data_IF_858961717534
#
_entry.id   IF_858961717534
#
_cell.length_a   1.000
_cell.length_b   1.000
_cell.length_c   1.000
_cell.angle_alpha   90.00
_cell.angle_beta   90.00
_cell.angle_gamma   90.00
#
_symmetry.space_group_name_H-M   'P 1'
#
loop_
_entity.id
_entity.type
_entity.pdbx_description
1 polymer ?
#
# COMPACT_ATOMS: atom_id res chain seq x y z
N UNK A 1 0.49 22.35 3.80
CA UNK A 1 0.03 22.31 2.74
C UNK A 1 1.16 21.45 1.85
N UNK A 2 2.41 21.49 1.66
CA UNK A 2 3.18 20.93 0.91
C UNK A 2 3.83 19.75 1.48
N UNK A 3 4.12 20.39 2.65
CA UNK A 3 4.62 19.24 3.71
C UNK A 3 3.74 17.81 4.42
N UNK A 4 2.59 18.16 4.10
CA UNK A 4 1.68 17.32 3.97
C UNK A 4 1.08 16.24 2.91
N UNK A 5 1.56 17.02 1.44
CA UNK A 5 1.68 15.87 0.57
C UNK A 5 2.94 15.50 0.40
N UNK A 6 3.85 15.79 0.83
CA UNK A 6 5.41 15.19 0.57
C UNK A 6 5.14 14.07 1.82
N UNK A 7 5.06 14.15 2.56
CA UNK A 7 4.78 12.83 3.74
C UNK A 7 3.94 11.87 3.40
N UNK A 8 2.61 12.25 2.67
CA UNK A 8 1.68 11.14 2.19
C UNK A 8 2.89 10.73 0.55
N UNK A 9 3.27 11.20 -0.32
CA UNK A 9 3.69 10.64 -0.83
C UNK A 9 4.57 9.88 -0.91
N UNK A 10 5.75 10.30 0.35
CA UNK A 10 6.84 9.32 0.72
C UNK A 10 6.82 8.33 1.53
N UNK A 11 5.32 8.41 2.27
CA UNK A 11 5.21 7.15 2.96
C UNK A 11 4.49 6.24 1.78
N UNK A 12 3.39 6.34 0.88
CA UNK A 12 3.18 5.78 0.01
C UNK A 12 4.29 5.09 -0.87
N UNK A 13 5.83 5.80 -1.12
CA UNK A 13 6.22 5.70 -1.71
C UNK A 13 7.35 4.27 -1.28
N UNK A 14 7.20 4.17 0.45
CA UNK A 14 7.67 3.07 1.68
C UNK A 14 7.06 2.26 1.70
N UNK A 15 5.42 2.35 1.38
CA UNK A 15 4.54 1.29 1.55
C UNK A 15 4.67 0.80 -0.13
N UNK A 16 4.70 1.20 -1.00
CA UNK A 16 5.07 0.25 -2.32
C UNK A 16 5.95 -0.49 -2.65
N UNK A 17 7.19 0.24 -1.89
CA UNK A 17 8.34 -0.42 -1.78
C UNK A 17 8.56 -2.01 -1.02
N UNK A 18 7.59 -2.02 0.12
CA UNK A 18 7.39 -2.84 0.72
C UNK A 18 7.08 -3.51 0.53
N UNK A 19 5.83 -3.53 -0.28
CA UNK A 19 4.09 -4.58 -0.73
C UNK A 19 5.64 -5.47 -1.80
N UNK A 20 5.87 -4.41 -2.97
CA UNK A 20 7.37 -5.12 -4.29
C UNK A 20 7.82 -5.98 -3.61
N UNK A 21 8.58 -5.39 -2.46
CA UNK A 21 9.73 -6.63 -2.10
C UNK A 21 9.17 -7.65 -1.35
N UNK A 22 8.01 -7.90 -0.86
CA UNK A 22 7.05 -8.82 -0.35
C UNK A 22 7.04 -9.92 -1.28
N UNK A 23 6.63 -8.95 -2.56
CA UNK A 23 6.18 -10.21 -3.84
C UNK A 23 7.18 -10.46 -4.82
N UNK A 24 8.09 -10.27 -4.03
CA UNK A 24 9.83 -9.95 -5.20
C UNK A 24 9.41 -11.90 -5.87
N UNK A 25 9.39 -12.87 -4.87
CA UNK A 25 9.11 -14.50 -5.47
C UNK A 25 8.19 -14.41 -6.38
N UNK A 26 7.02 -13.44 -6.66
CA UNK A 26 5.98 -13.69 -7.17
C UNK A 26 6.39 -13.36 -8.68
N UNK A 27 6.71 -11.89 -8.45
CA UNK A 27 7.15 -11.40 -9.63
C UNK A 27 8.13 -12.07 -10.84
N UNK A 28 9.18 -12.72 -9.98
CA UNK A 28 10.23 -13.08 -10.21
C UNK A 28 9.82 -14.10 -11.34
N UNK A 29 8.98 -15.15 -10.66
CA UNK A 29 8.03 -15.73 -11.57
C UNK A 29 7.08 -15.33 -12.91
N UNK A 30 6.35 -14.10 -12.51
CA UNK A 30 5.78 -13.55 -13.74
C UNK A 30 6.34 -12.74 -14.56
N UNK A 31 8.14 -12.75 -14.39
CA UNK A 31 8.85 -12.14 -15.16
C UNK A 31 9.22 -10.73 -14.87
N UNK A 32 8.01 -10.11 -14.00
CA UNK A 32 7.97 -8.48 -14.22
C UNK A 32 9.06 -7.78 -13.70
N UNK A 33 8.87 -6.22 -14.10
CA UNK A 33 9.87 -6.11 -13.41
C UNK A 33 9.49 -4.86 -11.90
N UNK A 34 10.13 -5.34 -11.00
CA UNK A 34 10.22 -4.60 -10.09
C UNK A 34 11.35 -3.64 -9.42
N UNK A 35 10.43 -2.76 -8.85
CA UNK A 35 11.98 -1.47 -8.20
C UNK A 35 12.52 -1.99 -6.98
N UNK A 36 12.67 -3.32 -6.82
CA UNK A 36 13.67 -3.72 -5.66
C UNK A 36 14.69 -4.88 -6.27
N UNK A 37 14.50 -4.97 -7.59
CA UNK A 37 15.17 -6.03 -8.09
C UNK A 37 16.29 -4.58 -8.49
N UNK A 38 16.23 -3.36 -9.08
CA UNK A 38 16.65 -2.07 -9.27
C UNK A 38 17.36 -1.74 -8.38
N UNK A 39 17.25 -1.64 -7.32
CA UNK A 39 17.23 -0.98 -5.88
C UNK A 39 18.27 -1.92 -5.18
N UNK A 40 17.85 -3.25 -5.35
CA UNK A 40 19.01 -4.64 -4.42
C UNK A 40 18.69 -4.17 -2.97
N UNK A 41 20.13 -4.66 -2.83
CA UNK A 41 20.53 -4.21 -0.97
C UNK A 41 20.26 -2.79 -0.96
N UNK A 42 20.36 -2.34 -1.48
CA UNK A 42 19.93 -0.56 -1.36
C UNK A 42 18.60 -0.26 -0.60
N UNK A 43 17.35 -1.00 -1.28
CA UNK A 43 16.07 -1.19 -0.66
C UNK A 43 15.52 -0.76 0.65
N UNK A 44 16.35 -1.30 1.34
CA UNK A 44 16.34 -1.71 2.87
C UNK A 44 16.81 0.18 3.28
N UNK A 45 17.86 0.52 3.60
CA UNK A 45 18.65 1.63 3.56
C UNK A 45 17.45 2.75 3.12
N UNK A 46 17.79 2.98 1.91
CA UNK A 46 16.87 3.95 1.40
C UNK A 46 15.52 3.83 1.80
N UNK A 47 14.63 3.12 2.06
CA UNK A 47 13.54 2.99 2.35
C UNK A 47 13.07 3.57 4.17
N UNK A 48 13.89 3.40 4.95
CA UNK A 48 14.28 3.59 6.17
C UNK A 48 14.60 5.10 6.24
N UNK A 49 15.26 5.98 5.20
CA UNK A 49 15.69 7.67 4.99
C UNK A 49 14.40 8.18 4.82
N UNK A 50 13.60 7.25 3.75
CA UNK A 50 12.18 8.26 3.41
C UNK A 50 11.37 7.97 4.15
N UNK A 51 11.19 6.97 5.02
CA UNK A 51 10.32 6.76 6.09
C UNK A 51 10.38 7.78 7.28
N UNK A 52 11.55 8.22 7.44
CA UNK A 52 12.63 8.77 8.61
C UNK A 52 12.09 10.36 8.27
N UNK A 53 12.09 10.56 6.66
CA UNK A 53 12.15 12.21 6.07
C UNK A 53 10.54 12.41 5.84
N UNK A 54 9.55 11.11 5.78
CA UNK A 54 7.78 11.48 5.97
C UNK A 54 7.53 11.83 7.09
N UNK A 55 8.11 10.95 8.11
CA UNK A 55 7.93 10.85 9.23
C UNK A 55 7.82 12.48 10.28
N UNK A 56 8.89 12.67 9.79
CA UNK A 56 9.56 14.24 9.78
C UNK A 56 8.70 15.49 9.62
N UNK A 57 8.01 15.06 8.40
CA UNK A 57 7.37 16.18 7.75
C UNK A 57 5.69 16.03 7.98
N UNK A 58 5.27 14.78 7.67
CA UNK A 58 4.01 14.95 9.01
C UNK A 58 3.97 13.70 9.42
N UNK A 59 4.74 13.31 11.07
CA UNK A 59 4.61 12.16 12.01
C UNK A 59 2.74 11.61 12.06
N UNK A 60 1.87 11.87 12.65
CA UNK A 60 0.73 11.39 12.18
C UNK A 60 0.01 10.78 11.24
N UNK A 61 0.60 11.46 10.06
CA UNK A 61 -0.87 10.91 8.64
C UNK A 61 0.43 9.57 8.05
N UNK A 62 1.84 9.72 8.50
CA UNK A 62 2.92 9.17 7.99
C UNK A 62 3.06 7.63 8.47
N UNK A 63 2.77 8.58 9.98
CA UNK A 63 3.00 6.51 11.10
C UNK A 63 1.22 5.98 10.76
N UNK A 64 0.20 6.90 10.42
CA UNK A 64 -1.06 5.91 10.32
C UNK A 64 -1.11 5.59 9.15
N UNK A 65 -0.90 6.12 7.78
CA UNK A 65 -0.63 5.18 7.01
C UNK A 65 -0.24 3.68 7.31
N UNK A 66 1.05 4.27 7.23
CA UNK A 66 2.02 2.67 7.65
C UNK A 66 1.66 1.96 8.65
N UNK A 67 0.75 2.38 9.28
CA UNK A 67 0.64 0.95 10.38
C UNK A 67 -0.66 0.50 9.91
N UNK A 68 -1.42 1.42 9.21
CA UNK A 68 -2.77 0.78 8.09
C UNK A 68 -2.33 0.14 7.22
N UNK A 69 -1.32 0.09 6.45
CA UNK A 69 -1.05 -0.33 4.88
C UNK A 69 -0.36 -1.95 5.72
N UNK A 70 0.29 -1.96 6.92
CA UNK A 70 0.40 -2.98 7.88
C UNK A 70 -0.62 -4.22 8.24
N UNK A 71 -1.38 -3.09 8.63
CA UNK A 71 -2.67 -3.79 9.50
C UNK A 71 -3.63 -4.55 8.28
N UNK A 72 -4.25 -4.06 7.05
CA UNK A 72 -4.75 -4.36 6.48
C UNK A 72 -4.11 -4.87 5.32
N UNK A 73 -2.67 -5.06 5.19
CA UNK A 73 -2.27 -6.18 4.17
C UNK A 73 -2.04 -6.93 4.71
N UNK A 74 -1.04 -7.45 6.02
CA UNK A 74 -0.64 -8.70 6.48
C UNK A 74 -2.15 -9.30 7.17
N UNK A 75 -3.56 -8.55 6.69
CA UNK A 75 -4.63 -9.45 7.25
C UNK A 75 -5.44 -10.27 6.33
N UNK A 76 -4.54 -10.13 5.12
CA UNK A 76 -5.35 -11.19 4.18
C UNK A 76 -4.65 -12.13 4.16
N UNK A 77 -3.68 -12.55 4.51
CA UNK A 77 -3.27 -14.03 4.83
C UNK A 77 -3.42 -14.74 5.58
N UNK A 78 -4.24 -15.75 5.53
CA UNK A 78 -4.97 -15.89 6.57
C UNK A 78 -4.09 -17.38 7.08
N UNK A 79 -3.79 -17.42 8.70
CA UNK A 79 -2.98 -18.57 9.20
C UNK A 79 -1.39 -18.91 8.75
N UNK A 80 -0.85 -17.94 8.04
CA UNK A 80 0.61 -17.56 7.95
C UNK A 80 1.42 -17.42 8.93
N UNK A 81 2.14 -17.98 9.80
CA UNK A 81 2.79 -17.91 10.99
C UNK A 81 4.17 -16.90 10.84
N UNK A 82 3.92 -15.43 11.22
CA UNK A 82 5.21 -14.86 10.81
C UNK A 82 6.50 -14.81 11.72
N UNK A 83 7.76 -14.72 11.39
CA UNK A 83 8.72 -14.26 12.67
C UNK A 83 8.69 -13.90 14.30
N UNK A 84 8.01 -13.68 14.33
CA UNK A 84 7.20 -13.42 15.81
C UNK A 84 6.64 -14.39 16.56
N UNK A 85 6.24 -15.28 15.99
CA UNK A 85 5.52 -16.89 16.24
C UNK A 85 3.51 -16.22 16.15
N UNK A 86 3.16 -15.17 15.83
CA UNK A 86 1.71 -14.82 15.63
C UNK A 86 1.25 -15.09 14.36
N UNK A 87 0.43 -15.39 14.30
CA UNK A 87 -0.21 -15.73 13.12
C UNK A 87 -0.54 -14.00 12.74
N UNK A 88 -0.52 -13.84 11.26
CA UNK A 88 -0.51 -13.02 10.79
C UNK A 88 -1.76 -11.64 11.28
N UNK A 89 -2.51 -12.24 11.38
CA UNK A 89 -4.55 -11.54 12.01
C UNK A 89 -4.15 -10.91 13.48
N UNK A 90 -3.39 -11.73 13.79
CA UNK A 90 -3.11 -11.33 15.47
C UNK A 90 -2.55 -10.51 15.50
N UNK A 91 -1.21 -10.00 14.85
CA UNK A 91 -0.30 -9.26 14.43
C UNK A 91 -0.96 -7.90 14.15
N UNK A 92 -2.10 -8.18 12.59
CA UNK A 92 -2.92 -6.89 12.79
C UNK A 92 -3.74 -6.32 13.41
N UNK A 93 -4.08 -7.09 14.66
CA UNK A 93 -4.79 -6.47 16.09
C UNK A 93 -4.26 -5.59 16.42
N UNK A 94 -3.01 -6.37 17.19
CA UNK A 94 -1.93 -5.89 17.89
C UNK A 94 -1.98 -4.01 17.56
N UNK A 95 -1.20 -4.69 16.20
CA UNK A 95 -0.84 -3.10 15.23
C UNK A 95 -2.15 -1.78 15.10
N UNK A 96 -3.04 -2.58 15.03
CA UNK A 96 -4.53 -1.73 15.19
C UNK A 96 -4.61 -1.02 16.78
N UNK A 97 -4.64 -2.13 17.28
CA UNK A 97 -4.73 -1.52 18.50
C UNK A 97 -3.55 -0.19 19.37
N UNK A 98 -2.12 -0.50 18.93
CA UNK A 98 -1.20 0.37 18.80
C UNK A 98 -1.39 1.24 18.38
N UNK A 99 -2.05 2.02 16.62
CA UNK A 99 -2.42 2.42 15.89
C UNK A 99 -3.08 3.84 16.72
N UNK A 100 -4.81 2.96 17.53
CA UNK A 100 -5.59 3.87 18.29
C UNK A 100 -5.02 4.42 19.31
N UNK A 101 -4.34 3.70 20.53
CA UNK A 101 -3.52 4.07 21.52
C UNK A 101 -2.64 5.38 21.03
N UNK A 102 -1.69 5.33 19.92
CA UNK A 102 -0.60 6.34 19.73
C UNK A 102 -1.30 7.22 19.41
N UNK A 103 -2.65 7.25 18.27
CA UNK A 103 -2.92 8.06 17.38
C UNK A 103 -4.20 8.86 17.31
N UNK A 104 -5.56 7.97 18.48
CA UNK A 104 -6.85 8.01 18.39
C UNK A 104 -7.81 6.93 17.15
N UNK A 105 -8.74 6.69 17.65
CA UNK A 105 -9.59 6.09 17.00
C UNK A 105 -9.72 6.36 15.48
N UNK A 106 -10.12 8.13 15.36
CA UNK A 106 -10.66 8.50 13.88
C UNK A 106 -9.42 8.47 13.20
N UNK A 107 -8.27 9.07 13.52
CA UNK A 107 -6.91 9.09 12.71
C UNK A 107 -6.96 7.48 12.33
N UNK A 108 -6.59 6.38 12.77
CA UNK A 108 -6.08 5.36 12.66
C UNK A 108 -7.35 5.08 11.69
N UNK A 109 -8.81 5.10 11.94
CA UNK A 109 -9.76 4.31 10.94
C UNK A 109 -9.85 5.16 9.38
N UNK A 110 -9.58 6.57 9.38
CA UNK A 110 -9.66 7.55 8.58
C UNK A 110 -8.67 6.65 7.85
N UNK A 111 -7.21 6.26 8.26
CA UNK A 111 -5.80 5.43 7.54
C UNK A 111 -6.46 4.30 6.96
N UNK A 112 -7.17 3.54 7.31
CA UNK A 112 -7.62 1.93 7.02
C UNK A 112 -8.03 2.29 6.34
N UNK A 113 -9.28 2.88 6.24
CA UNK A 113 -10.38 3.48 5.08
C UNK A 113 -9.76 3.70 3.88
N UNK A 114 -8.75 4.23 3.64
CA UNK A 114 -8.25 5.37 2.60
C UNK A 114 -7.00 3.92 2.37
N UNK A 115 -6.49 3.30 3.01
CA UNK A 115 -5.20 1.82 2.67
C UNK A 115 -6.34 1.03 2.07
N UNK A 116 -7.13 0.80 2.37
CA UNK A 116 -7.96 -0.61 1.98
C UNK A 116 -8.59 -0.27 0.71
N UNK A 117 -8.88 1.35 0.55
CA UNK A 117 -9.31 1.54 -0.74
C UNK A 117 -8.07 1.68 -1.70
N UNK A 118 -6.93 1.80 -1.28
CA UNK A 118 -6.02 1.96 -2.40
C UNK A 118 -5.39 0.21 -2.60
N UNK A 119 -5.53 -0.61 -1.89
CA UNK A 119 -5.24 -2.11 -2.07
C UNK A 119 -6.69 -2.64 -2.69
N UNK A 120 -7.49 -1.72 -3.18
CA UNK A 120 -8.86 -2.28 -3.46
C UNK A 120 -8.86 -2.11 -5.02
N UNK A 121 -8.12 -0.67 -5.57
CA UNK A 121 -7.02 -0.27 -6.85
C UNK A 121 -6.51 -0.66 -7.35
N UNK A 122 -4.91 -1.22 -6.70
CA UNK A 122 -4.46 -2.48 -7.13
C UNK A 122 -5.08 -3.72 -7.46
N UNK A 123 -5.85 -3.98 -6.64
CA UNK A 123 -6.93 -4.73 -6.70
C UNK A 123 -7.33 -5.20 -7.90
N UNK A 124 -7.83 -4.18 -8.50
CA UNK A 124 -8.55 -4.03 -9.69
C UNK A 124 -7.66 -3.83 -10.70
N UNK A 125 -6.31 -3.12 -10.60
CA UNK A 125 -5.61 -2.98 -11.75
C UNK A 125 -4.44 -4.18 -11.96
N UNK A 126 -4.88 -5.26 -11.34
CA UNK A 126 -4.01 -6.21 -11.29
C UNK A 126 -4.80 -7.46 -11.76
N UNK A 127 -6.01 -7.04 -11.69
CA UNK A 127 -7.42 -8.44 -11.78
C UNK A 127 -6.85 -8.66 -13.39
N UNK A 128 -7.17 -7.15 -14.07
CA UNK A 128 -6.90 -6.86 -15.30
C UNK A 128 -5.86 -7.74 -16.35
N UNK A 129 -4.49 -7.62 -15.62
CA UNK A 129 -3.52 -8.11 -16.27
C UNK A 129 -2.70 -9.96 -16.19
N UNK A 130 -3.96 -10.03 -15.12
CA UNK A 130 -3.05 -11.69 -14.44
C UNK A 130 -3.65 -12.02 -15.38
N UNK A 131 -2.72 -13.26 -15.59
CA UNK A 131 -3.29 -14.45 -16.13
C UNK A 131 -3.75 -15.95 -15.11
N UNK A 132 -2.73 -15.61 -14.23
CA UNK A 132 -2.78 -16.45 -12.91
C UNK A 132 -2.63 -16.06 -11.77
N UNK A 133 -4.38 -16.84 -11.20
CA UNK A 133 -5.08 -16.28 -9.81
C UNK A 133 -4.52 -16.38 -8.85
N UNK A 134 -3.92 -15.08 -8.37
CA UNK A 134 -3.89 -15.02 -6.93
C UNK A 134 -5.02 -15.46 -5.85
N UNK A 135 -5.21 -16.17 -4.91
CA UNK A 135 -6.02 -16.80 -4.38
C UNK A 135 -6.38 -15.36 -2.92
N UNK A 136 -5.28 -14.55 -2.85
CA UNK A 136 -5.17 -13.54 -2.18
C UNK A 136 -6.16 -12.35 -2.79
N UNK A 137 -6.18 -12.22 -3.58
CA UNK A 137 -7.09 -10.50 -3.95
C UNK A 137 -8.75 -10.46 -3.79
N UNK A 138 -8.67 -9.47 -3.48
CA UNK A 138 -10.53 -9.12 -3.00
C UNK A 138 -11.37 -8.99 -3.89
N UNK A 139 -10.87 -9.01 -5.54
CA UNK A 139 -11.89 -9.43 -6.24
C UNK A 139 -12.09 -10.90 -6.49
N UNK A 140 -11.03 -11.81 -6.66
CA UNK A 140 -11.26 -12.82 -6.51
C UNK A 140 -12.39 -13.72 -5.56
N UNK A 141 -12.48 -12.74 -3.90
CA UNK A 141 -12.77 -13.17 -2.93
C UNK A 141 -14.35 -12.91 -2.65
N UNK A 142 -14.38 -11.72 -3.64
CA UNK A 142 -15.79 -11.18 -3.76
C UNK A 142 -16.52 -10.61 -4.50
N UNK A 143 -15.74 -11.07 -5.95
CA UNK A 143 -16.43 -10.60 -7.00
C UNK A 143 -16.34 -9.23 -7.31
N UNK A 144 -16.14 -9.05 -8.81
CA UNK A 144 -15.46 -7.47 -8.86
C UNK A 144 -17.11 -6.48 -9.23
N UNK A 145 -18.38 -6.93 -8.83
CA UNK A 145 -19.62 -5.76 -8.40
C UNK A 145 -19.50 -5.82 -6.71
N UNK A 146 -19.46 -6.58 -6.41
CA UNK A 146 -18.65 -6.45 -4.21
C UNK A 146 -17.98 -5.45 -3.89
N UNK A 147 -16.59 -5.94 -4.59
CA UNK A 147 -15.46 -5.12 -4.81
C UNK A 147 -15.78 -3.56 -4.53
N UNK A 148 -16.32 -3.28 -5.81
CA UNK A 148 -16.46 -2.42 -6.89
C UNK A 148 -17.72 -1.06 -5.79
N UNK A 149 -18.78 -2.23 -5.00
CA UNK A 149 -19.31 -1.24 -4.65
C UNK A 149 -19.17 -1.34 -2.90
N UNK A 150 -18.47 -2.15 -2.44
CA UNK A 150 -17.40 -1.71 -1.12
C UNK A 150 -16.22 -0.56 -1.37
N UNK A 151 -15.67 -0.59 -2.76
CA UNK A 151 -14.95 0.75 -2.98
C UNK A 151 -15.93 1.93 -2.53
N UNK A 152 -16.79 2.17 -3.42
CA UNK A 152 -18.01 2.94 -3.40
C UNK A 152 -18.47 3.74 -2.09
N UNK A 153 -18.74 2.80 -1.23
CA UNK A 153 -19.09 3.18 0.21
C UNK A 153 -18.08 3.58 0.90
N UNK A 154 -16.48 3.36 0.80
CA UNK A 154 -15.56 3.65 1.25
C UNK A 154 -15.06 5.12 1.40
N UNK A 155 -15.33 5.46 -0.19
CA UNK A 155 -15.13 6.98 -0.80
C UNK A 155 -16.07 7.64 -0.26
N UNK A 156 -17.53 7.22 -0.43
CA UNK A 156 -18.54 7.84 0.39
C UNK A 156 -18.35 8.29 1.53
N UNK A 157 -17.82 7.42 2.50
CA UNK A 157 -17.42 7.46 4.17
C UNK A 157 -16.20 8.10 4.13
N UNK A 158 -14.74 8.68 3.40
CA UNK A 158 -13.73 9.28 3.46
C UNK A 158 -14.34 10.52 2.91
N UNK A 159 -15.47 11.08 1.93
CA UNK A 159 -15.82 12.66 1.44
C UNK A 159 -16.36 12.97 2.47
N UNK A 160 -16.99 12.33 3.14
CA UNK A 160 -18.09 12.95 4.38
C UNK A 160 -17.22 13.20 5.56
N UNK A 161 -16.42 12.18 6.18
CA UNK A 161 -15.81 12.22 7.09
C UNK A 161 -13.99 12.90 6.85
N UNK A 162 -13.53 12.96 6.15
CA UNK A 162 -12.09 13.05 6.10
C UNK A 162 -11.64 13.85 4.77
N UNK A 163 -12.64 14.16 4.36
CA UNK A 163 -12.33 14.89 2.83
C UNK A 163 -10.73 15.37 2.25
N UNK A 164 -10.54 16.53 3.33
CA UNK A 164 -9.14 17.05 2.92
C UNK A 164 -7.83 15.58 2.80
N UNK A 165 -8.31 14.55 3.48
CA UNK A 165 -6.88 13.62 3.64
C UNK A 165 -7.18 12.86 2.54
N UNK A 166 -8.38 12.58 1.98
CA UNK A 166 -8.73 11.65 0.87
C UNK A 166 -8.39 12.51 -0.22
N UNK A 167 -8.63 14.07 -0.29
CA UNK A 167 -7.83 14.79 -1.46
C UNK A 167 -5.93 14.55 -1.87
N UNK A 168 -5.52 14.78 -0.61
CA UNK A 168 -3.93 14.40 -0.44
C UNK A 168 -3.80 12.88 -0.59
N UNK A 169 -4.14 12.01 -0.05
CA UNK A 169 -3.83 10.91 -0.52
C UNK A 169 -4.16 10.31 -1.88
N UNK A 170 -5.26 10.65 -2.73
CA UNK A 170 -5.68 10.73 -3.84
C UNK A 170 -4.79 11.22 -5.06
N UNK A 171 -4.52 12.41 -4.56
CA UNK A 171 -3.08 13.18 -5.36
C UNK A 171 -2.06 12.66 -5.44
N UNK A 172 -1.68 12.24 -4.16
CA UNK A 172 -0.09 11.18 -4.02
C UNK A 172 -0.20 9.89 -4.29
N UNK A 173 -1.43 9.12 -4.36
CA UNK A 173 -1.05 7.59 -4.62
C UNK A 173 -1.24 7.68 -6.21
N UNK A 174 -1.99 8.88 -6.99
CA UNK A 174 -2.30 8.93 -7.94
C UNK A 174 -0.82 9.55 -9.07
N UNK A 175 -0.12 10.11 -8.15
CA UNK A 175 1.46 10.55 -8.42
C UNK A 175 2.20 9.31 -8.45
N UNK A 176 2.11 8.70 -7.41
CA UNK A 176 3.19 7.61 -7.29
C UNK A 176 2.56 6.67 -8.41
N UNK A 177 1.08 6.14 -9.03
CA UNK A 177 1.30 5.57 -10.10
C UNK A 177 1.89 5.60 -11.15
N UNK A 178 1.70 7.08 -11.56
CA UNK A 178 1.99 7.43 -12.73
C UNK A 178 3.57 7.92 -12.71
N UNK A 179 4.56 7.47 -11.65
CA UNK A 179 5.46 7.71 -11.47
C UNK A 179 6.10 6.38 -12.12
N UNK A 180 5.56 4.99 -11.16
CA UNK A 180 5.96 3.67 -11.33
C UNK A 180 5.55 3.18 -12.65
N UNK A 181 4.27 3.58 -13.43
CA UNK A 181 4.73 3.29 -14.69
C UNK A 181 5.45 4.38 -15.62
N UNK A 182 5.42 5.42 -15.17
CA UNK A 182 6.86 5.39 -16.60
C UNK A 182 8.26 5.20 -16.08
N UNK A 183 8.20 4.56 -14.71
CA UNK A 183 9.52 4.25 -14.84
C UNK A 183 9.55 2.56 -15.00
N UNK A 184 8.54 1.74 -15.45
CA UNK A 184 8.34 0.09 -15.78
C UNK A 184 8.02 0.45 -17.50
N UNK A 185 7.92 1.70 -17.37
CA UNK A 185 7.85 1.84 -18.96
C UNK A 185 9.10 1.93 -19.58
N UNK A 186 10.22 2.85 -18.93
CA UNK A 186 11.33 3.13 -19.21
C UNK A 186 12.46 1.96 -19.08
N UNK A 187 12.19 1.13 -18.04
CA UNK A 187 12.81 -0.04 -17.82
C UNK A 187 12.50 -1.21 -18.68
N UNK A 188 11.19 -1.85 -19.06
CA UNK A 188 11.26 -2.43 -20.33
C UNK A 188 11.26 -2.24 -21.79
N UNK A 189 11.60 -1.08 -22.01
CA UNK A 189 12.52 -0.40 -23.21
C UNK A 189 13.83 -1.31 -23.43
N UNK A 190 14.29 -0.49 -22.41
CA UNK A 190 16.14 -0.85 -22.36
C UNK A 190 15.91 -2.54 -22.04
N UNK A 191 15.37 -3.64 -21.31
CA UNK A 191 15.39 -5.03 -21.59
C UNK A 191 15.27 -5.29 -22.63
N UNK A 192 14.81 -4.26 -24.02
CA UNK A 192 14.02 -5.03 -25.09
C UNK A 192 15.80 -4.99 -26.15
N UNK A 193 16.60 -4.30 -25.52
CA UNK A 193 17.50 -3.87 -26.85
C UNK A 193 19.15 -4.55 -26.06
N UNK A 194 18.98 -5.28 -25.07
CA UNK A 194 19.65 -6.06 -24.14
C UNK A 194 19.91 -7.46 -25.14
#
# INVERSE_FOLDING_TARGET
MFKRFFSIFLVGLVIKIMDDYLDIDIDNLKEEINIVRVLDRGVLPYSLIIIVIALALNFKEAATYFLASYTVGMAKINNYVLPSKLKSWQESIFVFILSVIFFSWLQTLSAIILITGLQIVDDFIDYRYDKYKEKNNILDVMGFPTATAFFMILLIISLKFFPVKLIYFVIASTTLYLLFWQLYKLYSHNLKMS
#
